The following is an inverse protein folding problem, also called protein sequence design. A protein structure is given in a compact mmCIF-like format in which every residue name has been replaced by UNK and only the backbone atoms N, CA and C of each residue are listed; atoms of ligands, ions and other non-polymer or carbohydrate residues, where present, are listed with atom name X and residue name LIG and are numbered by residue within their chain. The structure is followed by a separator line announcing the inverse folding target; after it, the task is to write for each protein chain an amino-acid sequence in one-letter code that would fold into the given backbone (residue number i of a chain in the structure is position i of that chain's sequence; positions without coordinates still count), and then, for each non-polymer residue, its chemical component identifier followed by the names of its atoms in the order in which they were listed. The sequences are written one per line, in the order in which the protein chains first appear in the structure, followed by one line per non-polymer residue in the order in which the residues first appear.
data_IF_434146227469
#
_entry.id   IF_434146227469
#
_cell.length_a   1.000
_cell.length_b   1.000
_cell.length_c   1.000
_cell.angle_alpha   90.00
_cell.angle_beta   90.00
_cell.angle_gamma   90.00
#
_symmetry.space_group_name_H-M   'P 1'
#
loop_
_entity.id
_entity.type
_entity.pdbx_description
1 polymer ?
#
# COMPACT_ATOMS: atom_id res chain seq x y z
N UNK A 1 5.67 -13.28 -13.30
CA UNK A 1 6.40 -12.62 -12.05
C UNK A 1 5.43 -11.32 -12.19
N UNK A 2 4.77 -11.40 -10.58
CA UNK A 2 3.03 -10.33 -10.71
C UNK A 2 3.48 -9.45 -10.45
N UNK A 3 2.98 -8.30 -11.10
CA UNK A 3 2.99 -6.72 -11.11
C UNK A 3 2.09 -6.09 -11.24
N UNK A 4 2.18 -4.80 -10.43
CA UNK A 4 1.19 -3.65 -10.14
C UNK A 4 0.45 -3.33 -11.70
N UNK A 5 -0.65 -4.00 -10.97
CA UNK A 5 -1.87 -3.00 -12.61
C UNK A 5 -2.53 -1.65 -12.07
N UNK A 6 -1.82 -0.75 -11.02
CA UNK A 6 -2.18 0.46 -11.18
C UNK A 6 -3.32 0.67 -10.33
N UNK A 7 -4.68 -0.53 -10.11
CA UNK A 7 -6.04 -0.26 -9.41
C UNK A 7 -5.79 0.42 -8.28
N UNK A 8 -4.63 1.07 -7.38
CA UNK A 8 -4.83 1.79 -6.31
C UNK A 8 -5.80 1.38 -5.03
N UNK A 9 -6.28 0.24 -4.46
CA UNK A 9 -7.01 -0.02 -3.96
C UNK A 9 -6.58 -0.24 -2.55
N UNK A 10 -5.17 -0.88 -2.45
CA UNK A 10 -4.11 -0.52 -1.44
C UNK A 10 -4.45 1.09 -0.90
N UNK A 11 -3.81 2.02 -1.68
CA UNK A 11 -4.10 3.70 -1.41
C UNK A 11 -5.69 3.88 -0.49
N UNK A 12 -6.37 3.35 -1.24
CA UNK A 12 -7.52 3.73 -0.60
C UNK A 12 -7.96 3.07 1.10
N UNK A 13 -7.84 1.37 0.80
CA UNK A 13 -7.89 1.10 2.18
C UNK A 13 -7.43 1.52 3.27
N UNK A 14 -5.93 1.87 2.88
CA UNK A 14 -4.72 2.22 3.81
C UNK A 14 -5.43 3.30 4.38
N UNK A 15 -5.43 4.31 3.73
CA UNK A 15 -5.91 5.93 4.29
C UNK A 15 -7.45 6.07 5.11
N UNK A 16 -8.17 4.79 4.85
CA UNK A 16 -9.35 4.45 5.32
C UNK A 16 -9.20 3.50 7.09
N UNK A 17 -7.93 2.76 6.61
CA UNK A 17 -7.43 2.81 7.95
C UNK A 17 -7.19 3.23 9.18
N UNK A 18 -6.34 4.07 8.64
CA UNK A 18 -5.44 5.25 9.32
C UNK A 18 -7.12 6.44 10.10
N UNK A 19 -7.84 6.72 9.03
CA UNK A 19 -8.18 7.97 9.26
C UNK A 19 -9.59 7.57 8.80
N UNK A 20 -10.38 6.59 8.71
CA UNK A 20 -12.09 6.55 8.17
C UNK A 20 -12.14 7.19 6.99
N UNK A 21 -11.30 7.79 5.88
CA UNK A 21 -11.69 8.33 4.56
C UNK A 21 -10.63 7.62 3.38
N UNK A 22 -11.47 7.99 2.43
CA UNK A 22 -11.13 7.42 1.23
C UNK A 22 -10.27 8.43 0.53
N UNK A 23 -8.97 8.65 0.95
CA UNK A 23 -8.36 9.75 0.37
C UNK A 23 -6.69 9.05 0.47
N UNK A 24 -6.60 8.43 -1.23
CA UNK A 24 -5.32 8.45 -1.23
C UNK A 24 -4.09 9.13 -0.90
N UNK A 25 -3.97 10.36 -1.06
CA UNK A 25 -3.08 11.13 -1.04
C UNK A 25 -2.07 11.07 0.34
N UNK A 26 -2.69 10.45 1.74
CA UNK A 26 -2.92 10.11 2.66
C UNK A 26 -2.24 9.09 3.26
N UNK A 27 -2.56 7.96 2.64
CA UNK A 27 -1.79 6.64 2.89
C UNK A 27 -0.77 6.55 3.25
N UNK A 28 -0.22 5.24 3.86
CA UNK A 28 0.59 4.67 3.98
C UNK A 28 1.49 4.22 3.04
N UNK A 29 0.78 3.90 1.99
CA UNK A 29 1.07 3.64 0.67
C UNK A 29 0.95 4.35 -0.85
N UNK A 30 2.11 4.12 -1.41
CA UNK A 30 1.70 4.90 -2.94
C UNK A 30 2.30 4.11 -4.22
N UNK A 31 0.97 4.42 -4.92
CA UNK A 31 0.94 3.65 -6.45
C UNK A 31 2.03 4.91 -7.43
N UNK A 32 2.52 4.71 -7.88
CA UNK A 32 3.23 5.41 -9.19
C UNK A 32 3.19 5.46 -10.43
N UNK A 33 2.76 5.93 -11.27
CA UNK A 33 2.73 5.65 -12.46
C UNK A 33 3.97 6.13 -13.46
N UNK A 34 4.69 5.23 -13.90
CA UNK A 34 5.96 5.41 -14.66
C UNK A 34 6.06 5.18 -15.95
N UNK A 35 4.41 4.92 -16.31
CA UNK A 35 4.65 4.88 -18.19
C UNK A 35 4.30 3.54 -18.24
N UNK A 36 4.04 4.04 -19.17
CA UNK A 36 3.59 2.49 -20.42
C UNK A 36 3.48 1.06 -19.76
N UNK A 37 2.23 1.46 -19.21
CA UNK A 37 1.55 0.79 -18.07
C UNK A 37 2.26 -0.18 -17.19
N UNK A 38 3.36 0.40 -16.98
CA UNK A 38 4.33 0.01 -15.44
C UNK A 38 4.16 1.15 -14.01
N UNK A 39 4.23 0.73 -12.97
CA UNK A 39 3.36 1.16 -11.77
C UNK A 39 4.81 0.78 -10.79
N UNK A 40 5.32 1.49 -9.97
CA UNK A 40 6.40 1.15 -8.64
C UNK A 40 4.94 1.37 -7.58
N UNK A 41 5.27 0.66 -6.47
CA UNK A 41 4.93 0.80 -5.03
C UNK A 41 5.41 1.13 -3.94
N UNK A 42 5.49 2.08 -3.63
CA UNK A 42 6.40 2.10 -2.19
C UNK A 42 5.14 2.49 -0.82
N UNK A 43 6.00 1.77 0.24
CA UNK A 43 5.20 1.73 1.47
C UNK A 43 6.00 2.80 2.45
N UNK A 44 5.56 3.74 2.84
CA UNK A 44 6.08 4.67 3.64
C UNK A 44 6.60 3.74 5.54
N UNK A 45 7.75 3.36 5.86
CA UNK A 45 8.19 3.48 7.28
C UNK A 45 8.45 4.20 7.94
N UNK A 46 7.95 5.94 7.44
CA UNK A 46 7.96 7.06 8.28
C UNK A 46 6.64 8.21 8.06
N UNK A 47 6.58 9.29 8.72
CA UNK A 47 5.63 10.22 8.15
C UNK A 47 6.34 10.60 7.72
N UNK A 48 5.50 11.58 6.40
CA UNK A 48 6.01 12.18 5.65
C UNK A 48 4.92 12.85 4.96
N UNK A 49 4.43 14.08 5.13
CA UNK A 49 4.05 15.18 5.30
C UNK A 49 2.52 14.60 5.84
N UNK A 50 1.47 14.64 5.06
CA UNK A 50 0.24 14.28 5.26
C UNK A 50 -0.25 12.87 5.32
N UNK A 51 1.05 11.83 5.11
CA UNK A 51 1.16 10.93 5.18
C UNK A 51 1.77 10.23 6.36
N UNK A 52 0.61 9.42 7.12
CA UNK A 52 1.35 8.22 8.50
C UNK A 52 2.25 7.13 8.34
N UNK A 53 3.24 6.76 8.61
CA UNK A 53 3.87 5.87 8.79
C UNK A 53 3.14 4.25 8.62
N UNK A 54 3.31 3.59 7.90
CA UNK A 54 2.56 2.05 7.86
C UNK A 54 2.65 1.61 9.26
N UNK A 55 1.88 1.28 9.91
CA UNK A 55 1.66 0.42 11.22
C UNK A 55 1.44 -1.09 10.77
N UNK A 56 1.53 -1.81 9.95
CA UNK A 56 1.40 -3.26 9.84
C UNK A 56 -0.27 -3.56 10.01
N UNK A 57 -1.40 -2.14 10.01
CA UNK A 57 -2.18 -2.74 10.39
C UNK A 57 -2.56 -2.86 11.47
N UNK A 58 -1.96 -2.05 12.39
CA UNK A 58 -2.50 -2.76 14.10
C UNK A 58 -3.88 -2.55 14.50
N UNK A 59 -4.45 -3.40 15.07
CA UNK A 59 -5.49 -3.63 14.79
C UNK A 59 -6.52 -4.24 14.35
N UNK A 60 -5.79 -5.22 13.17
CA UNK A 60 -6.78 -5.40 12.55
C UNK A 60 -6.89 -6.78 11.99
N UNK A 61 -7.04 -7.82 11.79
CA UNK A 61 -6.92 -9.16 11.97
C UNK A 61 -5.51 -9.26 10.93
N UNK A 62 -5.43 -9.02 9.82
CA UNK A 62 -4.36 -9.25 8.93
C UNK A 62 -4.11 -7.91 7.96
N UNK A 63 -3.18 -7.39 7.39
CA UNK A 63 -2.93 -6.16 6.27
C UNK A 63 -3.85 -6.31 5.38
N UNK A 64 -5.03 -5.25 5.05
CA UNK A 64 -5.94 -4.74 4.64
C UNK A 64 -4.75 -4.69 2.98
N UNK A 65 -3.99 -4.29 2.98
CA UNK A 65 -3.08 -3.73 1.37
C UNK A 65 -2.84 -4.94 0.67
N UNK A 66 -2.11 -6.32 1.98
CA UNK A 66 -2.23 -7.48 1.27
C UNK A 66 -3.19 -8.32 0.85
N UNK A 67 -4.49 -8.54 1.16
CA UNK A 67 -5.65 -8.65 1.09
C UNK A 67 -6.40 -8.38 -0.08
N UNK A 68 -6.49 -7.48 -0.28
CA UNK A 68 -7.00 -6.26 -1.38
C UNK A 68 -6.01 -6.59 -2.32
N UNK A 69 -5.09 -7.05 -2.66
CA UNK A 69 -4.23 -6.58 -3.65
C UNK A 69 -4.08 -7.88 -4.92
N UNK A 70 -4.90 -7.33 -6.35
CA UNK A 70 -5.59 -8.60 -7.05
C UNK A 70 -3.81 -9.19 -7.78
N UNK A 71 -2.99 -8.13 -7.94
CA UNK A 71 -1.94 -8.59 -8.18
C UNK A 71 -0.61 -9.42 -7.35
N UNK A 72 -1.20 -9.26 -6.11
CA UNK A 72 -0.54 -10.24 -5.02
C UNK A 72 1.17 -9.38 -5.32
N UNK A 73 1.17 -8.67 -5.48
CA UNK A 73 2.80 -7.51 -5.34
C UNK A 73 2.91 -6.99 -3.69
N UNK A 74 1.83 -7.11 -3.14
CA UNK A 74 2.11 -6.69 -1.64
C UNK A 74 2.20 -7.90 -0.53
N UNK A 75 3.06 -8.03 0.28
CA UNK A 75 3.00 -9.14 1.10
C UNK A 75 3.10 -8.78 2.27
N UNK A 76 3.49 -9.39 3.59
CA UNK A 76 3.75 -9.74 4.99
C UNK A 76 4.73 -10.38 5.47
N UNK A 77 6.02 -9.68 5.71
CA UNK A 77 7.23 -10.48 6.18
C UNK A 77 7.51 -10.27 7.74
N UNK A 78 8.59 -10.55 7.99
CA UNK A 78 8.66 -10.93 9.48
C UNK A 78 9.18 -8.90 9.73
N UNK A 79 9.76 -8.09 8.59
CA UNK A 79 10.44 -7.28 8.58
C UNK A 79 9.14 -5.86 8.46
N UNK A 80 7.75 -6.24 8.65
CA UNK A 80 6.53 -5.74 7.91
C UNK A 80 6.36 -6.10 6.43
N UNK A 81 5.72 -4.91 6.11
CA UNK A 81 4.39 -4.90 4.92
C UNK A 81 5.80 -4.57 3.37
N UNK A 82 5.92 -5.73 2.99
CA UNK A 82 7.03 -5.34 1.06
C UNK A 82 6.36 -5.23 0.07
N UNK A 83 7.03 -5.16 -0.55
CA UNK A 83 6.44 -4.75 -1.83
C UNK A 83 7.37 -5.69 -2.95
N UNK A 84 7.20 -7.10 -3.63
CA UNK A 84 7.46 -8.27 -4.61
C UNK A 84 7.12 -7.99 -5.83
N UNK A 85 7.81 -6.82 -6.67
CA UNK A 85 7.75 -6.36 -8.04
C UNK A 85 9.08 -6.74 -8.57
N UNK A 86 9.19 -7.37 -9.91
CA UNK A 86 10.99 -7.32 -10.51
C UNK A 86 10.66 -6.19 -11.72
#
# INVERSE_FOLDING_TARGET
MPKCVGCRACELICSYHHRKVFWPSIASIKVTNLGKGKYSVRVFGENHGKRIKCDNCEGEDFPLCVEICPAEVICLSPRGIEVVQI
#
